data_IF_636910392280
#
_entry.id   IF_636910392280
#
_cell.length_a   1.000
_cell.length_b   1.000
_cell.length_c   1.000
_cell.angle_alpha   90.00
_cell.angle_beta   90.00
_cell.angle_gamma   90.00
#
_symmetry.space_group_name_H-M   'P 1'
#
loop_
_entity.id
_entity.type
_entity.pdbx_description
1 polymer ?
#
# COMPACT_ATOMS: atom_id res chain seq x y z
N UNK A 1 -51.16 -66.00 8.27
CA UNK A 1 -51.67 -64.50 7.44
C UNK A 1 -50.53 -63.67 8.08
N UNK A 2 -49.58 -63.00 8.03
CA UNK A 2 -48.24 -62.10 8.25
C UNK A 2 -48.40 -61.28 7.64
N UNK A 3 -49.31 -60.02 7.92
CA UNK A 3 -48.94 -58.30 7.27
C UNK A 3 -47.51 -57.50 7.45
N UNK A 4 -47.00 -57.61 6.45
CA UNK A 4 -45.57 -56.26 6.42
C UNK A 4 -46.58 -55.13 6.61
N UNK A 5 -46.25 -54.32 7.36
CA UNK A 5 -46.16 -53.13 7.39
C UNK A 5 -44.47 -52.31 6.92
N UNK A 6 -44.77 -51.66 5.63
CA UNK A 6 -43.34 -51.04 5.30
C UNK A 6 -43.94 -49.51 5.75
N UNK A 7 -42.58 -49.09 6.66
CA UNK A 7 -42.53 -48.14 6.49
C UNK A 7 -41.84 -47.35 5.79
N UNK A 8 -42.42 -45.56 5.67
CA UNK A 8 -41.56 -44.79 4.35
C UNK A 8 -40.11 -44.59 5.02
N UNK A 9 -39.14 -44.35 4.39
CA UNK A 9 -37.80 -43.90 4.68
C UNK A 9 -37.46 -42.32 4.26
N UNK A 10 -38.10 -41.60 4.93
CA UNK A 10 -37.90 -39.81 4.87
C UNK A 10 -36.45 -39.87 4.70
N UNK A 11 -36.32 -39.26 3.37
CA UNK A 11 -35.08 -39.00 2.85
C UNK A 11 -34.74 -37.57 3.10
N UNK A 12 -33.57 -37.31 4.33
CA UNK A 12 -33.43 -36.02 5.19
C UNK A 12 -32.46 -35.26 3.68
N UNK A 13 -33.12 -34.47 3.09
CA UNK A 13 -32.33 -33.75 1.91
C UNK A 13 -31.65 -32.89 3.03
N UNK A 14 -29.93 -32.97 3.35
CA UNK A 14 -28.86 -31.92 3.87
C UNK A 14 -28.84 -30.81 2.93
N UNK A 15 -29.90 -29.53 3.24
CA UNK A 15 -29.16 -28.94 2.35
C UNK A 15 -27.44 -28.04 2.87
N UNK A 16 -26.39 -28.47 2.61
CA UNK A 16 -25.13 -27.44 2.55
C UNK A 16 -25.35 -26.09 2.09
N UNK A 17 -25.60 -25.08 3.02
CA UNK A 17 -25.56 -23.82 2.37
C UNK A 17 -24.02 -24.00 2.60
N UNK A 18 -22.93 -23.40 1.45
CA UNK A 18 -21.82 -23.43 0.77
C UNK A 18 -22.08 -21.62 1.26
N UNK A 19 -21.86 -21.39 2.24
CA UNK A 19 -21.55 -20.08 2.89
C UNK A 19 -20.70 -19.40 1.76
N UNK A 20 -20.69 -18.88 0.60
CA UNK A 20 -20.05 -18.03 0.05
C UNK A 20 -19.61 -16.79 0.93
N UNK A 21 -19.00 -16.43 1.47
CA UNK A 21 -18.19 -15.34 2.27
C UNK A 21 -17.85 -14.42 1.12
N UNK A 22 -18.57 -13.61 0.76
CA UNK A 22 -18.71 -12.36 0.12
C UNK A 22 -17.44 -11.64 1.43
N UNK A 23 -16.34 -11.81 1.15
CA UNK A 23 -15.39 -10.99 1.71
C UNK A 23 -15.63 -9.42 1.22
N UNK A 24 -16.94 -8.32 1.60
CA UNK A 24 -17.43 -7.51 1.46
C UNK A 24 -15.86 -6.74 2.13
N UNK A 25 -14.71 -6.36 1.67
CA UNK A 25 -13.74 -5.53 1.76
C UNK A 25 -14.22 -4.18 1.89
N UNK A 26 -14.54 -4.02 3.22
CA UNK A 26 -14.71 -2.67 3.55
C UNK A 26 -13.47 -1.64 2.98
N UNK A 27 -13.89 -0.86 1.98
CA UNK A 27 -12.89 0.41 0.86
C UNK A 27 -13.29 1.26 2.00
N UNK A 28 -11.99 1.49 3.29
CA UNK A 28 -11.69 2.92 3.61
C UNK A 28 -12.21 4.26 3.27
N UNK A 29 -12.59 4.96 3.32
CA UNK A 29 -12.37 5.77 2.28
C UNK A 29 -11.97 6.86 2.33
N UNK A 30 -10.89 6.80 3.88
CA UNK A 30 -9.14 7.38 3.61
C UNK A 30 -8.27 6.51 2.88
N UNK A 31 -8.73 5.82 2.13
CA UNK A 31 -7.53 5.79 1.19
C UNK A 31 -7.72 7.01 -0.40
N UNK A 32 -8.80 7.33 -0.37
CA UNK A 32 -8.49 8.18 -1.46
C UNK A 32 -8.87 9.55 -1.24
N UNK A 33 -9.59 10.54 -0.56
CA UNK A 33 -10.26 11.50 0.58
C UNK A 33 -9.65 12.04 1.61
N UNK A 34 -8.78 12.33 2.13
CA UNK A 34 -8.59 13.20 3.60
C UNK A 34 -9.01 14.33 3.48
N UNK A 35 -10.24 14.88 3.93
CA UNK A 35 -10.74 16.09 4.30
C UNK A 35 -11.03 16.14 5.61
N UNK A 36 -10.06 16.16 6.57
CA UNK A 36 -9.85 16.89 7.63
C UNK A 36 -9.08 18.70 7.52
N UNK A 37 -9.90 19.04 8.90
CA UNK A 37 -9.17 20.38 8.74
C UNK A 37 -7.54 20.52 9.22
N UNK A 38 -6.49 18.89 9.09
CA UNK A 38 -5.04 19.95 9.09
C UNK A 38 -4.36 19.68 7.71
N UNK A 39 -5.64 19.54 7.18
CA UNK A 39 -4.68 19.35 5.34
C UNK A 39 -3.36 20.58 4.98
N UNK A 40 -3.38 21.67 5.82
CA UNK A 40 -2.68 23.13 5.54
C UNK A 40 -1.53 22.44 6.00
N UNK A 41 -0.77 21.64 7.13
CA UNK A 41 0.24 21.58 7.73
C UNK A 41 0.79 20.38 6.72
N UNK A 42 2.29 20.80 6.37
CA UNK A 42 3.10 19.93 6.45
C UNK A 42 3.61 18.79 7.36
N UNK A 43 2.46 18.15 7.73
CA UNK A 43 2.63 17.03 9.41
C UNK A 43 3.78 16.62 9.05
N UNK A 44 5.17 16.80 10.42
CA UNK A 44 5.93 15.58 10.43
C UNK A 44 5.46 14.56 10.62
N UNK A 45 6.35 13.40 9.73
CA UNK A 45 5.72 12.01 10.02
C UNK A 45 5.44 11.62 11.26
N UNK A 46 4.49 10.54 11.64
CA UNK A 46 3.75 10.19 13.12
C UNK A 46 5.23 9.07 13.21
N UNK A 47 5.92 9.26 12.42
CA UNK A 47 7.57 8.34 12.25
C UNK A 47 8.61 8.92 11.96
N UNK A 48 9.21 9.80 12.38
CA UNK A 48 10.31 10.78 12.46
C UNK A 48 11.40 9.60 11.51
N UNK A 49 11.80 10.37 10.28
CA UNK A 49 13.17 9.63 9.76
C UNK A 49 14.34 9.62 10.55
N UNK A 50 15.11 9.06 10.55
CA UNK A 50 16.45 8.61 10.89
C UNK A 50 17.53 7.90 10.76
N UNK A 51 18.64 8.08 10.79
CA UNK A 51 19.73 7.16 10.59
C UNK A 51 19.64 6.08 11.45
N UNK A 52 20.15 4.86 11.20
CA UNK A 52 20.12 3.98 11.96
C UNK A 52 21.42 2.78 11.33
N UNK A 53 21.46 1.61 12.74
CA UNK A 53 22.56 0.85 12.06
C UNK A 53 21.38 0.15 10.51
N UNK A 54 22.11 -0.91 10.00
CA UNK A 54 21.52 -1.85 9.09
C UNK A 54 22.19 -3.02 8.75
N UNK A 55 21.98 -4.29 9.66
CA UNK A 55 22.82 -5.49 9.45
C UNK A 55 22.18 -6.42 7.81
N UNK A 56 21.51 -5.96 7.09
CA UNK A 56 20.78 -6.49 5.88
C UNK A 56 22.18 -6.47 4.91
N UNK A 57 22.31 -7.60 4.19
CA UNK A 57 23.45 -7.46 2.81
C UNK A 57 23.06 -6.80 2.10
N UNK A 58 21.90 -5.88 1.96
CA UNK A 58 21.71 -5.42 0.75
C UNK A 58 22.97 -4.22 0.28
N UNK A 59 23.57 -3.82 -1.29
CA UNK A 59 24.33 -2.82 -1.33
C UNK A 59 24.09 -1.58 -1.17
N UNK A 60 24.67 -0.61 -1.07
CA UNK A 60 24.23 0.92 -0.53
C UNK A 60 23.68 0.91 -2.05
N UNK A 61 22.78 1.79 -1.33
CA UNK A 61 21.61 2.73 -2.63
C UNK A 61 20.39 2.04 -2.90
N UNK A 62 20.36 0.45 -2.21
CA UNK A 62 19.26 0.04 -2.45
C UNK A 62 18.35 0.56 -1.44
N UNK A 63 17.01 0.49 -2.07
CA UNK A 63 16.11 0.53 -0.93
C UNK A 63 15.53 -0.60 -0.23
N UNK A 64 15.01 -0.75 0.67
CA UNK A 64 14.37 -2.30 1.60
C UNK A 64 12.95 -1.19 2.07
N UNK A 65 11.91 -1.82 1.24
CA UNK A 65 10.82 -2.07 2.22
C UNK A 65 10.89 -3.21 2.88
N UNK A 66 10.05 -3.18 4.41
CA UNK A 66 9.97 -4.17 5.23
C UNK A 66 8.48 -3.71 5.48
N UNK A 67 7.48 -4.62 4.97
CA UNK A 67 5.91 -4.28 5.31
C UNK A 67 5.51 -4.53 6.70
N UNK A 68 6.00 -5.85 7.09
CA UNK A 68 5.74 -5.75 8.64
C UNK A 68 5.71 -4.74 9.67
N UNK A 69 7.21 -4.35 9.14
CA UNK A 69 7.83 -3.27 10.16
C UNK A 69 6.72 -1.89 9.88
N UNK A 70 6.67 -1.63 8.61
CA UNK A 70 5.87 -0.83 8.19
C UNK A 70 7.47 0.46 7.91
N UNK A 71 8.37 0.13 7.51
CA UNK A 71 9.05 0.82 7.40
C UNK A 71 9.95 0.69 5.87
N UNK A 72 10.61 2.10 5.51
CA UNK A 72 11.25 1.94 4.22
C UNK A 72 13.12 2.15 4.94
N UNK A 73 13.91 1.77 4.05
CA UNK A 73 15.07 1.98 4.60
C UNK A 73 16.15 1.93 3.45
N UNK A 74 16.49 3.15 2.81
CA UNK A 74 17.93 3.41 2.09
C UNK A 74 18.92 3.21 2.60
N UNK A 75 19.35 1.80 2.15
CA UNK A 75 20.52 1.44 2.88
C UNK A 75 22.09 2.66 2.27
N UNK A 76 23.25 3.18 3.03
CA UNK A 76 23.70 3.66 2.99
C UNK A 76 24.67 2.70 3.16
N UNK A 77 26.58 3.65 2.87
CA UNK A 77 27.47 3.13 2.96
C UNK A 77 27.98 3.02 4.87
N UNK A 78 28.89 1.82 5.17
CA UNK A 78 29.69 1.62 6.81
C UNK A 78 28.29 1.30 7.38
N UNK A 79 27.19 0.11 6.65
CA UNK A 79 26.62 -0.70 7.54
C UNK A 79 25.58 0.03 8.32
N UNK A 80 25.21 1.50 7.65
CA UNK A 80 24.08 2.18 8.20
C UNK A 80 22.57 2.31 7.09
N UNK A 81 21.66 2.53 7.46
CA UNK A 81 20.22 3.11 6.74
C UNK A 81 19.96 4.20 7.11
N UNK A 82 19.10 4.54 6.39
CA UNK A 82 18.26 5.79 6.48
C UNK A 82 16.47 5.33 6.49
N UNK A 83 16.12 5.59 7.59
CA UNK A 83 14.75 4.64 8.24
C UNK A 83 14.01 5.52 7.71
N UNK A 84 12.93 5.31 7.19
CA UNK A 84 11.64 5.97 7.17
C UNK A 84 10.33 5.74 7.78
N UNK A 85 9.49 6.17 8.05
CA UNK A 85 7.62 5.81 8.20
C UNK A 85 7.28 5.27 6.67
N UNK A 86 6.07 4.44 6.79
CA UNK A 86 5.66 4.15 5.46
C UNK A 86 4.32 3.79 6.01
N UNK A 87 3.13 3.84 5.23
CA UNK A 87 2.04 3.79 5.41
C UNK A 87 2.00 2.24 3.59
N UNK A 88 1.57 1.21 4.17
CA UNK A 88 1.28 -0.20 3.36
C UNK A 88 0.40 -0.61 2.89
N UNK A 89 0.18 -1.51 2.25
CA UNK A 89 -1.03 -2.16 1.82
C UNK A 89 -2.21 -3.11 2.79
N UNK A 90 -3.16 -3.20 2.83
CA UNK A 90 -4.05 -3.71 3.80
C UNK A 90 -3.83 -4.81 3.37
N UNK A 91 -4.48 -6.22 4.04
CA UNK A 91 -4.60 -7.41 4.10
C UNK A 91 -5.19 -7.52 3.14
N UNK A 92 -4.54 -8.73 1.90
CA UNK A 92 -5.13 -8.53 0.68
C UNK A 92 -4.43 -8.30 -0.41
N UNK A 93 -3.47 -6.95 0.01
CA UNK A 93 -3.18 -6.22 -1.21
C UNK A 93 -1.54 -6.16 -0.92
N UNK A 94 -1.04 -6.90 0.31
CA UNK A 94 0.32 -7.37 0.41
C UNK A 94 0.93 -8.06 -0.51
N UNK A 95 2.40 -7.57 -0.81
CA UNK A 95 3.00 -8.60 -1.91
C UNK A 95 4.61 -8.31 -1.83
N UNK A 96 5.29 -8.56 -2.35
CA UNK A 96 6.89 -8.43 -2.58
C UNK A 96 7.67 -9.29 -3.51
N UNK A 97 8.91 -8.68 -3.55
CA UNK A 97 10.30 -9.02 -4.40
C UNK A 97 11.15 -8.00 -4.96
N UNK A 98 11.65 -7.93 -5.57
CA UNK A 98 12.68 -7.12 -6.40
C UNK A 98 12.25 -6.42 -7.76
N UNK A 99 12.16 -5.22 -7.66
CA UNK A 99 11.95 -3.98 -8.43
C UNK A 99 12.80 -3.45 -8.72
N UNK A 100 12.86 -2.34 -9.79
CA UNK A 100 13.37 -1.15 -9.93
C UNK A 100 12.60 0.00 -10.33
N UNK A 101 13.13 1.33 -9.68
CA UNK A 101 12.67 2.52 -10.03
C UNK A 101 12.52 2.45 -11.72
N UNK A 102 11.45 2.78 -12.67
CA UNK A 102 11.51 2.93 -13.46
C UNK A 102 11.02 4.27 -14.14
N UNK A 103 10.43 5.04 -13.31
CA UNK A 103 9.97 6.53 -13.41
C UNK A 103 9.82 7.28 -12.19
N UNK A 104 10.09 8.43 -12.34
CA UNK A 104 9.89 9.58 -11.19
C UNK A 104 9.34 10.58 -11.69
N UNK A 105 8.32 11.31 -10.88
CA UNK A 105 7.61 12.46 -11.59
C UNK A 105 7.42 12.90 -9.97
N UNK A 106 7.25 14.01 -10.27
CA UNK A 106 6.90 15.41 -9.02
C UNK A 106 5.47 15.99 -9.56
N UNK A 107 4.80 16.31 -8.59
CA UNK A 107 3.24 16.11 -8.11
C UNK A 107 2.61 15.39 -9.26
N UNK A 108 2.77 13.98 -9.47
CA UNK A 108 1.89 12.97 -9.73
C UNK A 108 0.71 13.39 -10.90
N UNK A 109 0.19 13.37 -11.73
CA UNK A 109 -0.98 13.14 -11.66
C UNK A 109 -2.09 11.73 -11.32
N UNK A 110 -2.96 11.35 -10.88
CA UNK A 110 -3.47 10.16 -11.01
C UNK A 110 -4.57 10.03 -11.06
N UNK A 111 -4.74 8.98 -11.56
CA UNK A 111 -5.89 7.98 -12.66
C UNK A 111 -6.21 6.79 -11.66
N UNK A 112 -7.38 6.92 -10.85
CA UNK A 112 -7.74 5.48 -10.25
C UNK A 112 -7.49 3.80 -11.29
N UNK A 113 -7.17 2.78 -10.57
CA UNK A 113 -7.08 2.01 -11.11
C UNK A 113 -8.86 1.41 -12.10
N UNK A 114 -8.96 0.44 -12.70
CA UNK A 114 -10.47 0.21 -13.04
C UNK A 114 -11.02 -0.53 -11.66
N UNK A 115 -10.40 -1.42 -11.25
CA UNK A 115 -10.93 -2.40 -10.16
C UNK A 115 -11.47 -1.24 -9.03
N UNK A 116 -10.26 -0.23 -8.54
CA UNK A 116 -10.33 0.79 -7.73
C UNK A 116 -11.83 1.61 -7.82
N UNK A 117 -12.37 2.12 -9.22
CA UNK A 117 -13.39 2.17 -9.65
C UNK A 117 -14.53 1.82 -9.57
N UNK A 118 -14.39 0.40 -9.88
CA UNK A 118 -15.41 -0.56 -10.20
C UNK A 118 -16.64 -0.59 -8.55
N UNK A 119 -15.71 -0.56 -7.40
CA UNK A 119 -15.38 -1.01 -6.37
C UNK A 119 -16.27 1.06 -5.69
N UNK A 120 -15.50 1.87 -6.25
CA UNK A 120 -15.97 3.05 -5.17
C UNK A 120 -16.32 4.00 -6.62
N UNK A 121 -17.40 3.97 -7.27
CA UNK A 121 -17.87 4.81 -8.85
C UNK A 121 -18.11 6.38 -8.61
N UNK A 122 -17.97 6.66 -7.19
CA UNK A 122 -18.02 8.32 -6.73
C UNK A 122 -16.24 9.10 -6.82
N UNK A 123 -15.15 7.92 -7.34
CA UNK A 123 -14.39 8.80 -7.63
C UNK A 123 -14.07 9.47 -9.01
N UNK A 124 -13.32 10.31 -8.86
CA UNK A 124 -12.54 11.39 -10.37
C UNK A 124 -11.92 10.41 -10.81
N UNK A 125 -12.74 10.45 -12.05
CA UNK A 125 -11.70 9.58 -13.08
C UNK A 125 -10.48 9.90 -13.32
N UNK A 126 -10.06 11.13 -13.07
CA UNK A 126 -8.75 11.28 -12.94
C UNK A 126 -8.27 13.09 -12.57
N UNK A 127 -7.08 13.00 -11.19
CA UNK A 127 -6.96 14.17 -10.68
C UNK A 127 -5.71 15.00 -11.25
N UNK A 128 -5.23 15.87 -11.48
CA UNK A 128 -4.45 17.00 -11.47
C UNK A 128 -3.15 16.72 -10.35
N UNK A 129 -1.93 16.58 -10.52
CA UNK A 129 -0.81 16.91 -9.16
C UNK A 129 -1.21 17.98 -8.28
N UNK A 130 -0.94 17.87 -6.89
CA UNK A 130 -1.55 18.79 -6.22
C UNK A 130 -1.55 18.55 -4.91
N UNK A 131 -1.51 19.19 -3.59
CA UNK A 131 -1.67 19.32 -2.66
C UNK A 131 -2.86 17.77 -1.88
N UNK A 132 -3.81 17.83 -3.31
CA UNK A 132 -5.23 17.50 -2.78
C UNK A 132 -5.29 15.82 -3.07
N UNK A 133 -3.59 15.97 -3.94
CA UNK A 133 -3.76 14.70 -5.28
C UNK A 133 -3.35 13.46 -3.95
N UNK A 134 -3.95 12.22 -3.96
CA UNK A 134 -3.48 11.03 -3.01
C UNK A 134 -1.56 10.75 -3.41
N UNK A 135 -1.18 11.01 -4.34
CA UNK A 135 -0.11 10.67 -4.71
C UNK A 135 0.88 11.10 -4.45
N UNK A 136 0.46 12.42 -3.53
CA UNK A 136 1.25 13.44 -2.94
C UNK A 136 1.80 14.42 -3.91
N UNK A 137 3.04 14.80 -3.44
CA UNK A 137 4.47 15.56 -3.85
C UNK A 137 5.44 14.97 -5.08
N UNK A 138 5.40 13.60 -4.71
CA UNK A 138 6.45 12.60 -5.60
C UNK A 138 6.31 11.51 -5.76
N UNK A 139 6.00 10.56 -6.80
CA UNK A 139 6.20 9.46 -6.87
C UNK A 139 6.74 8.66 -7.65
N UNK A 140 7.40 7.43 -7.24
CA UNK A 140 8.62 6.86 -7.98
C UNK A 140 8.30 5.25 -8.30
N UNK A 141 7.89 4.87 -9.35
CA UNK A 141 7.10 3.96 -10.11
C UNK A 141 8.06 2.69 -10.39
N UNK A 142 7.42 1.62 -9.62
CA UNK A 142 8.17 -0.09 -9.27
C UNK A 142 7.78 -0.93 -10.80
N UNK A 143 9.14 -0.99 -11.59
CA UNK A 143 8.93 -2.03 -12.69
C UNK A 143 7.57 -1.61 -13.34
N UNK A 144 6.88 -2.34 -13.77
CA UNK A 144 6.00 -2.73 -14.97
C UNK A 144 4.71 -2.79 -13.95
N UNK A 145 4.57 -3.11 -12.59
CA UNK A 145 3.62 -3.00 -11.65
C UNK A 145 2.74 -2.09 -11.88
N UNK A 146 1.46 -1.79 -10.81
CA UNK A 146 0.90 -0.97 -10.70
C UNK A 146 1.23 -0.10 -9.29
N UNK A 147 2.39 -0.42 -8.66
CA UNK A 147 2.82 -0.29 -7.78
C UNK A 147 4.11 0.96 -7.35
N UNK A 148 4.15 1.96 -6.20
CA UNK A 148 4.35 3.09 -6.05
C UNK A 148 5.64 3.40 -5.31
N UNK A 149 5.98 3.94 -4.95
CA UNK A 149 6.21 4.81 -3.18
C UNK A 149 5.96 6.13 -3.62
N UNK A 150 5.35 6.52 -3.04
CA UNK A 150 4.49 8.03 -3.44
C UNK A 150 4.70 9.18 -2.08
N UNK A 151 3.86 10.15 -2.06
CA UNK A 151 3.72 11.13 -0.93
C UNK A 151 2.28 10.63 -1.13
N UNK A 152 1.95 12.15 0.12
CA UNK A 152 0.64 11.46 0.55
C UNK A 152 -0.29 12.77 0.63
N UNK A 153 -1.45 13.08 0.92
CA UNK A 153 -2.59 13.88 1.19
C UNK A 153 -3.10 13.42 2.79
N UNK A 154 -2.32 12.27 3.38
CA UNK A 154 -2.74 11.71 4.55
C UNK A 154 -2.16 11.46 5.52
N UNK A 155 -1.03 12.47 5.86
CA UNK A 155 0.30 12.10 6.80
C UNK A 155 0.27 11.05 7.76
N UNK A 156 -0.82 11.52 8.42
CA UNK A 156 -1.67 10.49 9.87
C UNK A 156 -1.74 8.94 9.48
N UNK A 157 -1.75 8.55 7.87
CA UNK A 157 -1.66 7.12 7.55
C UNK A 157 -0.31 5.99 7.81
N UNK A 158 0.67 7.21 7.71
CA UNK A 158 2.14 6.46 7.80
C UNK A 158 2.04 5.69 9.39
N UNK A 159 2.70 4.36 8.90
CA UNK A 159 2.79 3.90 10.16
C UNK A 159 1.56 2.47 10.02
N UNK A 160 0.20 2.92 9.11
CA UNK A 160 -0.47 1.94 9.24
C UNK A 160 -0.77 1.28 7.47
N UNK A 161 -1.46 0.39 7.81
CA UNK A 161 -2.26 -0.72 6.73
C UNK A 161 -3.31 -0.13 5.81
N UNK A 162 -3.25 0.60 5.51
CA UNK A 162 -4.18 1.54 4.57
C UNK A 162 -4.39 1.76 3.11
N UNK A 163 -3.30 1.01 2.25
CA UNK A 163 -3.70 1.79 0.89
C UNK A 163 -3.45 -0.05 0.15
N UNK A 164 -3.63 0.39 -1.47
CA UNK A 164 -4.22 -1.18 -2.28
C UNK A 164 -2.83 -1.02 -2.29
N UNK A 165 -1.36 -1.94 -2.00
CA UNK A 165 -0.73 -2.01 -2.32
C UNK A 165 0.68 -1.10 -2.50
N UNK A 166 0.50 0.10 -2.68
CA UNK A 166 1.23 0.67 -2.38
C UNK A 166 1.83 1.37 -1.48
N UNK A 167 3.31 1.87 -1.34
CA UNK A 167 3.83 2.45 -0.08
C UNK A 167 3.42 4.37 0.00
N UNK A 168 2.79 4.63 0.95
CA UNK A 168 2.90 6.05 1.58
C UNK A 168 3.82 6.47 2.29
N UNK A 169 4.17 7.35 1.89
CA UNK A 169 5.45 8.30 2.67
C UNK A 169 4.90 9.80 3.03
N UNK A 170 4.83 10.56 4.04
CA UNK A 170 4.61 12.04 3.88
C UNK A 170 5.48 12.50 2.95
N UNK A 171 5.07 14.02 2.15
CA UNK A 171 5.57 14.51 1.40
C UNK A 171 7.09 14.92 1.69
N UNK A 172 7.19 15.19 2.91
CA UNK A 172 8.98 15.66 3.59
C UNK A 172 9.60 14.56 2.74
N UNK A 173 9.12 13.39 3.52
CA UNK A 173 9.50 12.29 3.19
C UNK A 173 9.95 11.67 1.79
N UNK A 174 9.22 11.71 1.51
CA UNK A 174 9.22 11.29 -0.24
C UNK A 174 10.01 12.27 -1.22
N UNK A 175 10.16 13.50 -0.76
CA UNK A 175 10.58 14.54 -1.62
C UNK A 175 12.35 13.90 -0.90
N UNK A 176 12.47 13.88 0.32
CA UNK A 176 14.19 13.17 0.38
C UNK A 176 14.51 12.17 -0.17
N UNK A 177 13.55 11.15 -0.34
CA UNK A 177 14.08 10.07 -1.12
C UNK A 177 14.18 10.11 -2.16
N UNK A 178 13.34 10.68 -2.60
CA UNK A 178 13.46 11.22 -4.06
C UNK A 178 14.55 11.85 -4.92
N UNK A 179 15.10 12.79 -3.99
CA UNK A 179 16.24 13.43 -4.47
C UNK A 179 17.54 12.66 -4.47
N UNK A 180 17.68 11.39 -3.39
CA UNK A 180 18.75 10.57 -3.52
C UNK A 180 18.68 9.40 -4.05
N UNK A 181 17.73 8.89 -5.00
CA UNK A 181 17.62 8.16 -5.42
C UNK A 181 17.13 8.45 -7.06
N UNK A 182 17.39 7.25 -7.51
CA UNK A 182 17.63 7.27 -9.87
C UNK A 182 16.30 6.03 -9.82
N UNK A 183 16.33 6.32 -11.58
CA UNK A 183 15.84 5.20 -11.89
C UNK A 183 16.67 4.57 -11.86
N UNK A 184 16.38 3.49 -11.99
CA UNK A 184 17.26 2.06 -12.03
C UNK A 184 17.91 1.57 -10.24
N UNK A 185 17.22 3.09 -9.95
CA UNK A 185 17.74 2.36 -8.25
C UNK A 185 16.78 0.68 -8.06
N UNK A 186 17.27 -0.22 -7.29
CA UNK A 186 16.68 -1.20 -6.47
C UNK A 186 15.84 -1.18 -5.52
N UNK A 187 14.71 -2.05 -5.65
CA UNK A 187 13.67 -1.64 -4.29
C UNK A 187 13.40 -3.36 -3.79
N UNK A 188 13.77 -3.47 -3.22
CA UNK A 188 13.29 -4.91 -2.55
C UNK A 188 12.04 -5.04 -1.21
N UNK A 189 11.10 -5.48 -1.45
CA UNK A 189 9.70 -5.54 -0.76
C UNK A 189 9.96 -6.92 -0.11
N UNK A 190 10.47 -6.84 1.37
CA UNK A 190 9.99 -8.23 1.86
C UNK A 190 8.51 -8.09 2.36
N UNK A 191 8.00 -9.19 2.53
CA UNK A 191 6.39 -9.53 3.00
C UNK A 191 6.47 -10.77 3.91
N UNK A 192 7.23 -9.78 4.70
CA UNK A 192 7.38 -11.34 5.83
C UNK A 192 5.87 -11.25 6.86
#
# INVERSE_FOLDING_TARGET
MIRFFAAPIAAIALLTATAAGAFAEEFDSRDIMGGGPNFFRGGSSPIPRTTVMYNGSYAPGTIVVNTSERRLYLVLQNGQALRYGIGVGRDGFRWGGVHKITAKKEWPEWTPPSQMIARRPDLPRHMKGGIENPLGARAMYLGSTLYRIHGSNEPETIGQAVSSGCFRMTNDDVTDLYGRVGVGTTVVVLNN
#
